data_IF_029695596304
#
_entry.id   IF_029695596304
#
_cell.length_a   1.000
_cell.length_b   1.000
_cell.length_c   1.000
_cell.angle_alpha   90.00
_cell.angle_beta   90.00
_cell.angle_gamma   90.00
#
_symmetry.space_group_name_H-M   'P 1'
#
loop_
_entity.id
_entity.type
_entity.pdbx_description
1 polymer ?
#
# COMPACT_ATOMS: atom_id res chain seq x y z
N UNK A 1 -27.22 18.59 -40.39
CA UNK A 1 -26.74 18.95 -38.94
C UNK A 1 -25.53 18.23 -39.25
N UNK A 2 -24.36 18.99 -39.24
CA UNK A 2 -22.88 18.60 -39.53
C UNK A 2 -22.19 18.02 -38.31
N UNK A 3 -21.18 17.10 -38.65
CA UNK A 3 -20.50 16.44 -38.20
C UNK A 3 -19.89 17.38 -36.75
N UNK A 4 -19.84 18.63 -37.22
CA UNK A 4 -18.83 19.70 -36.14
C UNK A 4 -19.86 20.24 -35.64
N UNK A 5 -21.23 20.09 -35.24
CA UNK A 5 -22.50 20.44 -33.90
C UNK A 5 -22.37 19.14 -33.16
N UNK A 6 -22.11 17.29 -33.43
CA UNK A 6 -21.87 16.40 -32.41
C UNK A 6 -20.60 16.91 -31.54
N UNK A 7 -19.30 17.30 -32.46
CA UNK A 7 -18.25 17.37 -31.08
C UNK A 7 -18.27 18.53 -30.38
N UNK A 8 -19.43 19.89 -30.76
CA UNK A 8 -19.30 20.86 -30.26
C UNK A 8 -20.21 20.34 -28.94
N UNK A 9 -21.25 19.93 -28.94
CA UNK A 9 -21.43 19.14 -27.99
C UNK A 9 -21.51 18.24 -27.40
N UNK A 10 -20.59 17.24 -27.44
CA UNK A 10 -19.52 16.93 -26.93
C UNK A 10 -18.62 17.45 -26.13
N UNK A 11 -17.90 18.48 -26.31
CA UNK A 11 -16.98 19.47 -25.77
C UNK A 11 -17.88 20.18 -24.68
N UNK A 12 -18.83 20.60 -25.03
CA UNK A 12 -19.83 20.95 -24.30
C UNK A 12 -20.23 20.54 -22.60
N UNK A 13 -20.70 19.26 -23.09
CA UNK A 13 -21.00 18.09 -21.91
C UNK A 13 -19.94 17.74 -21.11
N UNK A 14 -18.77 17.78 -21.45
CA UNK A 14 -17.72 17.79 -20.89
C UNK A 14 -16.66 18.86 -20.02
N UNK A 15 -17.50 20.10 -21.13
CA UNK A 15 -16.72 21.38 -20.13
C UNK A 15 -18.15 22.03 -18.81
N UNK A 16 -19.64 21.43 -18.91
CA UNK A 16 -20.59 21.38 -17.60
C UNK A 16 -20.38 20.55 -16.74
N UNK A 17 -19.16 20.16 -16.71
CA UNK A 17 -19.00 19.31 -14.75
C UNK A 17 -17.84 20.07 -14.15
N UNK A 18 -17.32 20.93 -14.87
CA UNK A 18 -16.35 22.02 -13.66
C UNK A 18 -16.73 22.73 -12.78
N UNK A 19 -17.90 22.54 -12.76
CA UNK A 19 -18.50 23.92 -11.08
C UNK A 19 -18.51 22.72 -10.33
N UNK A 20 -17.78 22.13 -9.94
CA UNK A 20 -17.78 21.30 -8.29
C UNK A 20 -18.34 22.43 -7.16
N UNK A 21 -19.25 22.33 -6.49
CA UNK A 21 -19.76 23.29 -5.83
C UNK A 21 -18.23 22.84 -4.27
N UNK A 22 -17.77 24.15 -4.29
CA UNK A 22 -16.42 23.94 -3.07
C UNK A 22 -17.50 23.69 -1.82
N UNK A 23 -17.97 22.92 -1.27
CA UNK A 23 -18.33 22.04 -0.06
C UNK A 23 -17.43 22.79 1.08
N UNK A 24 -17.80 23.31 1.89
CA UNK A 24 -17.03 23.62 3.39
C UNK A 24 -16.32 21.99 3.96
N UNK A 25 -15.25 22.35 3.95
CA UNK A 25 -14.45 21.10 4.55
C UNK A 25 -14.80 21.14 5.65
N UNK A 26 -15.30 19.93 6.39
CA UNK A 26 -15.16 19.84 7.83
C UNK A 26 -14.15 20.03 8.41
N UNK A 27 -12.85 19.56 7.88
CA UNK A 27 -11.76 19.26 8.39
C UNK A 27 -10.49 20.74 8.63
N UNK A 28 -11.03 21.60 7.79
CA UNK A 28 -10.51 23.19 7.86
C UNK A 28 -11.18 24.23 7.12
N UNK A 29 -10.84 25.22 8.27
CA UNK A 29 -10.93 26.72 7.41
C UNK A 29 -9.87 27.58 6.59
N UNK A 30 -10.03 28.09 5.44
CA UNK A 30 -9.16 28.67 4.82
C UNK A 30 -9.39 30.43 4.92
N UNK A 31 -8.61 31.13 5.27
CA UNK A 31 -8.86 32.61 5.70
C UNK A 31 -8.11 32.98 4.18
N UNK A 32 -8.80 34.18 3.99
CA UNK A 32 -8.41 35.08 2.43
C UNK A 32 -7.02 35.10 2.90
N UNK A 33 -5.84 34.55 3.48
CA UNK A 33 -4.25 35.41 3.37
C UNK A 33 -3.88 33.43 3.20
N UNK A 34 -4.56 32.47 2.55
CA UNK A 34 -4.38 31.09 2.49
C UNK A 34 -4.02 30.81 3.74
N UNK A 35 -3.85 31.25 5.03
CA UNK A 35 -3.85 30.50 6.06
C UNK A 35 -4.82 29.63 6.84
N UNK A 36 -4.43 28.32 6.92
CA UNK A 36 -5.23 27.31 6.73
C UNK A 36 -5.73 27.04 8.76
N UNK A 37 -6.62 27.32 9.22
CA UNK A 37 -6.75 26.28 10.40
C UNK A 37 -7.83 25.10 10.25
N UNK A 38 -7.04 24.31 10.96
CA UNK A 38 -6.88 22.93 11.24
C UNK A 38 -8.35 22.74 12.24
N UNK A 39 -9.45 21.92 11.94
CA UNK A 39 -10.71 21.59 13.12
C UNK A 39 -10.28 19.95 13.33
N UNK A 40 -10.07 19.83 14.42
CA UNK A 40 -9.71 18.23 14.99
C UNK A 40 -10.50 17.81 16.14
N UNK A 41 -11.65 16.87 15.91
CA UNK A 41 -12.54 16.30 16.47
C UNK A 41 -11.69 15.49 17.27
N UNK A 42 -11.59 15.23 19.12
CA UNK A 42 -11.49 14.70 19.87
C UNK A 42 -12.44 14.03 20.70
N UNK A 43 -12.59 13.04 20.08
CA UNK A 43 -13.95 11.77 21.34
C UNK A 43 -12.72 11.24 22.42
N UNK A 44 -13.74 10.97 23.27
CA UNK A 44 -13.28 10.85 24.63
C UNK A 44 -14.01 10.07 25.54
N UNK A 45 -13.80 9.39 26.22
CA UNK A 45 -14.51 8.61 27.65
C UNK A 45 -14.04 9.23 28.78
N UNK A 46 -14.93 9.63 29.85
CA UNK A 46 -14.59 9.51 31.22
C UNK A 46 -13.95 8.62 31.99
N UNK A 47 -14.27 7.17 31.60
CA UNK A 47 -13.82 5.96 31.96
C UNK A 47 -12.31 5.83 31.77
N UNK A 48 -12.10 6.26 30.80
CA UNK A 48 -10.56 6.14 29.82
C UNK A 48 -9.54 6.57 30.39
N UNK A 49 -8.22 6.10 31.05
CA UNK A 49 -6.91 6.60 31.41
C UNK A 49 -6.27 7.23 30.75
N UNK A 50 -6.43 6.68 29.05
CA UNK A 50 -5.23 7.35 28.28
C UNK A 50 -6.07 8.67 27.58
N UNK A 51 -7.03 8.75 28.20
CA UNK A 51 -8.12 9.73 27.00
C UNK A 51 -8.04 11.24 28.05
N UNK A 52 -7.56 11.02 28.94
CA UNK A 52 -6.76 12.13 29.44
C UNK A 52 -5.55 12.62 29.20
N UNK A 53 -4.70 11.61 29.44
CA UNK A 53 -3.39 12.39 28.55
C UNK A 53 -3.48 13.15 27.39
N UNK A 54 -4.35 12.46 26.30
CA UNK A 54 -4.51 12.92 25.08
C UNK A 54 -5.42 14.18 25.01
N UNK A 55 -6.33 14.23 25.97
CA UNK A 55 -7.15 15.73 26.39
C UNK A 55 -5.86 16.78 26.81
N UNK A 56 -5.07 16.44 27.98
CA UNK A 56 -3.87 17.15 28.51
C UNK A 56 -2.70 17.58 27.07
N UNK A 57 -2.64 16.96 25.94
CA UNK A 57 -2.00 16.75 24.98
C UNK A 57 -2.18 18.11 24.28
N UNK A 58 -3.75 17.83 23.44
CA UNK A 58 -4.33 18.76 22.69
C UNK A 58 -4.26 20.12 23.29
N UNK A 59 -4.51 20.41 24.85
CA UNK A 59 -5.09 21.14 25.12
C UNK A 59 -3.27 22.11 25.14
N UNK A 60 -2.91 21.76 25.41
CA UNK A 60 -1.43 22.10 25.39
C UNK A 60 -1.21 22.78 24.20
N UNK A 61 -1.04 21.85 22.98
CA UNK A 61 -0.63 22.03 21.78
C UNK A 61 -1.81 23.58 20.83
N UNK A 62 -3.31 22.78 21.41
CA UNK A 62 -4.08 23.95 20.80
C UNK A 62 -3.43 25.81 21.77
N UNK A 63 -3.12 25.63 23.05
CA UNK A 63 -2.50 27.24 23.29
C UNK A 63 -1.36 27.62 22.72
N UNK A 64 -0.35 26.56 22.00
CA UNK A 64 0.58 26.95 21.57
C UNK A 64 0.30 27.13 20.00
N UNK A 65 -0.70 26.79 19.34
CA UNK A 65 -0.49 26.64 17.72
C UNK A 65 -1.95 26.98 17.38
N UNK A 66 -2.14 28.31 16.85
CA UNK A 66 -2.96 29.87 16.67
C UNK A 66 -4.11 29.12 15.29
N UNK A 67 -3.18 27.78 14.76
CA UNK A 67 -4.15 27.31 13.79
C UNK A 67 -4.74 25.97 13.22
N UNK A 68 -4.80 25.82 14.80
CA UNK A 68 -5.45 24.40 15.47
C UNK A 68 -6.72 24.87 16.32
N UNK A 69 -7.53 24.60 15.77
CA UNK A 69 -9.07 24.33 16.62
C UNK A 69 -9.03 22.87 17.12
N UNK A 70 -9.78 22.45 18.26
CA UNK A 70 -9.66 21.16 18.90
C UNK A 70 -10.89 21.19 19.55
N UNK A 71 -11.91 20.23 18.82
CA UNK A 71 -13.46 19.87 19.69
C UNK A 71 -13.25 18.64 20.16
N UNK A 72 -14.17 18.94 21.50
CA UNK A 72 -13.94 18.24 22.24
C UNK A 72 -15.21 17.15 22.25
N UNK A 73 -15.62 16.05 22.26
CA UNK A 73 -16.84 14.95 22.19
C UNK A 73 -16.59 13.27 23.71
N UNK A 74 -17.00 13.98 24.57
CA UNK A 74 -17.32 12.85 25.74
C UNK A 74 -18.55 11.86 25.20
N UNK A 75 -18.10 10.83 24.79
CA UNK A 75 -19.50 9.87 24.05
C UNK A 75 -20.23 8.98 25.01
N UNK A 76 -19.44 9.16 26.64
CA UNK A 76 -20.20 7.99 27.66
C UNK A 76 -21.61 8.79 28.36
N UNK A 77 -21.31 10.86 27.65
CA UNK A 77 -22.45 11.43 28.41
C UNK A 77 -22.84 11.90 27.35
N UNK A 78 -22.81 12.36 26.20
CA UNK A 78 -23.29 13.13 25.15
C UNK A 78 -23.75 11.57 24.32
N UNK A 79 -25.30 12.02 23.55
CA UNK A 79 -25.48 10.84 23.03
C UNK A 79 -25.36 11.61 21.52
N UNK A 80 -25.41 12.93 21.67
CA UNK A 80 -25.16 13.49 20.32
C UNK A 80 -23.82 12.96 20.05
N UNK A 81 -22.80 13.41 20.63
CA UNK A 81 -21.67 12.94 20.52
C UNK A 81 -21.03 11.15 19.77
N UNK A 82 -21.80 10.68 20.74
CA UNK A 82 -21.72 9.31 20.21
C UNK A 82 -22.60 8.81 19.13
N UNK A 83 -23.35 9.63 18.55
CA UNK A 83 -24.17 9.68 17.42
C UNK A 83 -23.27 10.31 16.20
N UNK A 84 -22.86 10.94 16.20
CA UNK A 84 -21.42 12.16 15.45
C UNK A 84 -20.50 10.93 15.21
N UNK A 85 -19.66 10.51 16.39
CA UNK A 85 -18.83 9.61 16.49
C UNK A 85 -18.70 8.38 15.58
N UNK A 86 -20.14 7.67 15.85
CA UNK A 86 -20.64 6.45 14.79
C UNK A 86 -20.47 7.12 13.46
N UNK A 87 -21.56 8.04 13.05
CA UNK A 87 -21.51 8.21 11.83
C UNK A 87 -19.98 8.54 10.54
N UNK A 88 -18.95 9.17 11.65
CA UNK A 88 -17.90 9.11 10.95
C UNK A 88 -16.61 7.67 11.14
N UNK A 89 -17.31 7.12 11.79
CA UNK A 89 -16.89 5.52 11.83
C UNK A 89 -17.27 4.79 11.06
N UNK A 90 -18.27 5.12 10.44
CA UNK A 90 -19.41 4.43 9.50
C UNK A 90 -18.81 4.57 8.17
N UNK A 91 -18.77 6.21 7.88
CA UNK A 91 -17.79 6.82 6.78
C UNK A 91 -16.76 6.18 6.46
N UNK A 92 -15.74 5.72 7.08
CA UNK A 92 -14.31 5.03 7.22
C UNK A 92 -14.43 3.80 7.20
N UNK A 93 -15.84 2.81 6.92
CA UNK A 93 -15.89 1.52 7.25
C UNK A 93 -15.27 1.15 8.56
N UNK A 94 -15.36 1.34 9.61
CA UNK A 94 -14.95 1.35 10.67
C UNK A 94 -16.07 0.56 11.71
N UNK A 95 -15.98 0.03 12.94
CA UNK A 95 -17.01 -0.38 13.76
C UNK A 95 -16.90 -0.79 15.08
N UNK A 96 -15.29 -0.29 15.19
CA UNK A 96 -14.63 -0.21 16.78
C UNK A 96 -14.92 0.96 17.55
N UNK A 97 -15.76 1.36 18.71
CA UNK A 97 -15.86 2.66 19.02
C UNK A 97 -14.36 3.01 20.29
N UNK A 98 -13.28 2.78 19.79
CA UNK A 98 -12.13 3.02 20.20
C UNK A 98 -11.39 3.95 20.80
N UNK A 99 -11.33 4.63 22.11
CA UNK A 99 -11.09 6.31 22.66
C UNK A 99 -9.48 6.02 22.93
N UNK A 100 -8.91 6.85 23.35
CA UNK A 100 -9.25 7.66 22.60
C UNK A 100 -8.88 7.98 21.02
N UNK A 101 -10.05 8.76 20.58
CA UNK A 101 -10.31 8.67 18.96
C UNK A 101 -9.83 10.40 18.31
N UNK A 102 -8.96 10.42 17.31
CA UNK A 102 -8.76 11.97 16.73
C UNK A 102 -8.96 11.71 15.61
N UNK A 103 -9.76 12.58 14.55
CA UNK A 103 -10.11 12.74 13.53
C UNK A 103 -9.88 13.93 13.33
N UNK A 104 -9.14 14.42 12.28
CA UNK A 104 -8.75 15.19 11.28
C UNK A 104 -8.03 15.39 9.63
N UNK A 105 -8.48 15.75 8.90
CA UNK A 105 -7.54 16.25 7.48
C UNK A 105 -8.67 14.49 6.91
N UNK A 106 -9.69 13.68 6.95
CA UNK A 106 -10.44 12.58 6.68
C UNK A 106 -9.77 11.19 6.92
N UNK A 107 -9.17 11.32 8.35
CA UNK A 107 -8.15 10.50 8.76
C UNK A 107 -8.58 9.98 10.58
N UNK A 108 -8.46 8.94 10.85
CA UNK A 108 -8.63 8.86 12.28
C UNK A 108 -7.33 8.08 13.00
N UNK A 109 -7.24 8.40 13.85
CA UNK A 109 -6.10 8.27 15.22
C UNK A 109 -6.32 7.93 16.22
N UNK A 110 -6.11 6.51 16.79
CA UNK A 110 -6.56 5.74 17.86
C UNK A 110 -5.46 5.60 19.04
N UNK A 111 -5.67 6.03 20.31
CA UNK A 111 -4.74 5.77 21.34
C UNK A 111 -3.86 7.11 21.64
N UNK A 112 -3.37 7.13 22.67
CA UNK A 112 -2.02 8.00 23.11
C UNK A 112 -0.97 6.97 24.29
N UNK A 113 -0.28 7.23 24.06
CA UNK A 113 1.16 6.36 24.57
C UNK A 113 0.99 7.92 25.37
N UNK A 114 2.15 8.11 25.30
CA UNK A 114 3.16 10.09 25.59
C UNK A 114 2.97 10.66 24.42
N UNK A 115 3.70 12.12 25.14
CA UNK A 115 3.83 13.37 23.92
C UNK A 115 5.25 12.87 22.97
N UNK A 116 6.22 12.05 23.46
CA UNK A 116 7.03 12.05 22.45
C UNK A 116 7.37 10.86 21.60
N UNK A 117 6.11 10.05 22.03
CA UNK A 117 5.65 9.36 20.55
C UNK A 117 4.33 9.63 20.05
N UNK A 118 3.12 9.03 20.32
CA UNK A 118 1.99 9.36 19.68
C UNK A 118 1.67 10.48 19.71
N UNK A 119 1.80 11.42 20.72
CA UNK A 119 1.97 13.12 20.36
C UNK A 119 2.84 13.57 19.32
N UNK A 120 4.18 12.93 19.43
CA UNK A 120 5.33 13.39 18.12
C UNK A 120 4.64 12.90 16.91
N UNK A 121 4.10 11.93 16.58
CA UNK A 121 2.94 11.58 15.28
C UNK A 121 2.23 12.41 14.62
N UNK A 122 1.14 12.50 16.02
CA UNK A 122 -0.01 13.41 15.83
C UNK A 122 0.52 15.01 15.29
N UNK A 123 1.46 15.36 15.95
CA UNK A 123 1.76 16.72 15.41
C UNK A 123 2.28 16.63 14.10
N UNK A 124 3.15 15.50 13.85
CA UNK A 124 3.95 15.03 12.41
C UNK A 124 2.67 15.49 11.50
N UNK A 125 1.41 14.49 12.12
CA UNK A 125 0.37 14.45 10.63
C UNK A 125 -0.29 15.68 10.69
N UNK A 126 -0.75 16.20 11.89
CA UNK A 126 -1.38 17.56 11.61
C UNK A 126 -0.48 18.62 10.75
N UNK A 127 0.75 18.85 11.04
CA UNK A 127 1.58 19.86 9.81
C UNK A 127 1.91 19.33 9.08
N UNK A 128 1.93 17.98 8.32
CA UNK A 128 1.79 17.46 7.34
C UNK A 128 0.79 18.11 6.55
N UNK A 129 -0.91 17.88 6.99
CA UNK A 129 -2.35 18.04 6.61
C UNK A 129 -1.90 19.65 6.46
N UNK A 130 -1.85 20.56 7.25
CA UNK A 130 -1.69 21.77 6.89
C UNK A 130 -0.72 22.48 5.85
N UNK A 131 0.46 21.99 5.78
CA UNK A 131 1.36 22.72 4.05
C UNK A 131 1.07 22.17 2.89
N UNK A 132 0.55 20.51 3.13
CA UNK A 132 -0.13 19.92 1.65
C UNK A 132 -1.64 20.92 1.44
N UNK A 133 -2.21 21.10 2.35
CA UNK A 133 -3.83 22.13 2.01
C UNK A 133 -3.19 23.44 1.45
N UNK A 134 -2.13 24.22 2.65
CA UNK A 134 -1.74 25.56 2.28
C UNK A 134 -0.79 25.27 0.69
N UNK A 135 -0.20 24.12 0.72
CA UNK A 135 0.21 24.04 -1.17
C UNK A 135 -0.50 24.14 -2.03
N UNK A 136 -1.55 23.14 -1.97
CA UNK A 136 -2.31 22.96 -2.73
C UNK A 136 -3.63 23.71 -3.01
N UNK A 137 -4.20 24.12 -1.88
CA UNK A 137 -5.32 25.32 -2.48
C UNK A 137 -6.47 24.06 -1.37
N UNK A 138 -6.38 23.08 -1.63
CA UNK A 138 -7.52 22.06 -1.17
C UNK A 138 -6.86 20.36 -0.02
N UNK A 139 -7.47 19.88 0.41
CA UNK A 139 -7.31 18.56 1.11
C UNK A 139 -7.17 17.47 -0.16
N UNK A 140 -5.87 17.03 -0.27
CA UNK A 140 -6.33 15.61 -1.98
C UNK A 140 -6.17 14.69 -1.53
N UNK A 141 -6.66 13.97 -2.22
CA UNK A 141 -7.08 12.72 -1.53
C UNK A 141 -5.49 11.96 -1.37
N UNK A 142 -4.07 12.37 -1.89
CA UNK A 142 -2.74 11.52 -1.90
C UNK A 142 -2.44 12.11 -0.38
N UNK A 143 -2.76 13.42 0.32
CA UNK A 143 -2.86 13.76 1.82
C UNK A 143 -3.15 12.89 2.58
N UNK A 144 -4.95 12.75 2.05
CA UNK A 144 -5.66 11.42 2.85
C UNK A 144 -5.11 10.36 2.89
N UNK A 145 -4.64 9.85 2.13
CA UNK A 145 -4.60 8.34 2.12
C UNK A 145 -2.90 8.31 2.76
N UNK A 146 -1.91 9.24 2.47
CA UNK A 146 -0.82 9.46 3.45
C UNK A 146 -1.32 9.20 5.40
N UNK A 147 -2.16 10.41 5.44
CA UNK A 147 -2.18 10.46 6.95
C UNK A 147 -3.16 9.14 7.15
N UNK A 148 -4.48 8.53 6.46
CA UNK A 148 -4.63 7.10 6.91
C UNK A 148 -3.57 6.20 7.51
N UNK A 149 -2.25 5.80 6.51
CA UNK A 149 -1.69 5.05 6.26
C UNK A 149 -0.51 5.38 8.23
N UNK A 150 -0.27 6.57 8.12
CA UNK A 150 0.07 7.08 9.44
C UNK A 150 -0.82 6.70 10.69
N UNK A 151 -1.64 6.60 10.47
CA UNK A 151 -2.71 6.82 11.10
C UNK A 151 -3.19 5.35 11.76
N UNK A 152 -3.17 4.38 11.05
CA UNK A 152 -3.16 3.24 10.89
C UNK A 152 -1.64 2.33 12.00
N UNK A 153 -0.68 3.38 11.50
CA UNK A 153 0.61 2.81 12.31
C UNK A 153 0.63 3.35 13.39
N UNK A 154 0.40 4.44 13.88
CA UNK A 154 0.01 4.71 15.08
C UNK A 154 -0.68 4.11 15.97
N UNK A 155 -1.81 3.27 15.43
CA UNK A 155 -2.29 1.95 16.20
C UNK A 155 -1.54 1.39 17.05
N UNK A 156 -0.73 0.59 15.77
CA UNK A 156 0.33 -0.37 16.38
C UNK A 156 1.17 0.41 17.58
N UNK A 157 1.51 2.00 17.06
CA UNK A 157 2.83 2.26 18.10
C UNK A 157 2.03 2.36 19.50
N UNK A 158 0.87 2.82 19.52
CA UNK A 158 0.11 3.09 20.69
C UNK A 158 -0.45 2.01 21.74
N UNK A 159 -0.48 0.62 20.68
CA UNK A 159 -0.50 -0.58 21.50
C UNK A 159 0.35 -1.22 22.25
N UNK A 160 1.51 -0.58 21.79
CA UNK A 160 2.93 -1.50 22.60
C UNK A 160 3.08 -1.43 23.99
N UNK A 161 2.85 -2.65 24.43
CA UNK A 161 2.90 -2.81 25.99
C UNK A 161 4.46 -2.60 26.30
N UNK A 162 5.07 -4.10 25.75
CA UNK A 162 6.71 -4.35 25.93
C UNK A 162 7.30 -2.97 24.77
N UNK A 163 8.35 -2.80 25.19
CA UNK A 163 9.45 -1.73 24.60
C UNK A 163 10.71 -3.14 23.98
N UNK A 164 10.52 -4.00 22.87
CA UNK A 164 11.73 -4.79 22.41
C UNK A 164 12.73 -4.12 22.18
N UNK A 165 13.71 -4.89 21.68
CA UNK A 165 15.26 -4.32 20.99
C UNK A 165 15.04 -4.12 20.09
N UNK A 166 15.71 -3.28 19.46
CA UNK A 166 15.61 -2.94 17.97
C UNK A 166 15.83 -4.00 17.34
N UNK A 167 16.51 -5.05 17.19
CA UNK A 167 16.84 -6.50 16.50
C UNK A 167 15.37 -7.09 16.48
N UNK A 168 15.29 -7.21 17.11
CA UNK A 168 13.53 -8.02 18.01
C UNK A 168 12.17 -7.40 17.08
N UNK A 169 12.52 -6.30 17.38
CA UNK A 169 11.50 -5.33 16.08
C UNK A 169 11.38 -4.95 14.65
N UNK A 170 13.06 -5.02 14.41
CA UNK A 170 12.67 -4.71 13.21
C UNK A 170 12.71 -6.40 12.55
N UNK A 171 13.48 -7.46 13.05
CA UNK A 171 12.92 -8.66 12.45
C UNK A 171 12.00 -8.93 12.20
N UNK A 172 10.73 -8.69 13.46
CA UNK A 172 9.67 -9.41 13.71
C UNK A 172 8.46 -8.33 12.42
N UNK A 173 9.17 -7.32 12.32
CA UNK A 173 8.22 -5.83 11.51
C UNK A 173 8.23 -6.71 9.97
N UNK A 174 9.81 -6.52 9.35
CA UNK A 174 10.17 -7.19 8.44
C UNK A 174 9.95 -8.81 7.77
N UNK A 175 9.58 -9.65 8.83
CA UNK A 175 8.94 -10.96 8.42
C UNK A 175 7.46 -10.71 8.44
N UNK A 176 6.78 -10.25 8.97
CA UNK A 176 5.94 -9.69 8.75
C UNK A 176 4.88 -9.20 7.80
N UNK A 177 5.86 -8.11 7.04
CA UNK A 177 5.96 -7.51 5.83
C UNK A 177 5.75 -8.68 4.75
N UNK A 178 7.20 -9.17 5.00
CA UNK A 178 7.30 -10.29 3.12
C UNK A 178 6.49 -11.32 3.99
N UNK A 179 5.61 -11.52 4.94
CA UNK A 179 4.42 -12.87 4.83
C UNK A 179 3.30 -11.71 4.77
N UNK A 180 3.15 -10.90 4.77
CA UNK A 180 1.50 -10.10 4.71
C UNK A 180 0.95 -10.82 3.56
N UNK A 181 -0.53 -10.88 4.07
CA UNK A 181 -1.50 -11.38 2.73
C UNK A 181 -1.55 -10.70 1.67
N UNK A 182 -0.89 -9.22 1.79
CA UNK A 182 -1.43 -8.12 0.42
C UNK A 182 -0.04 -8.50 -0.38
N UNK A 183 0.72 -9.17 -0.52
CA UNK A 183 2.03 -9.77 -1.00
C UNK A 183 1.93 -10.62 -2.09
N UNK A 184 0.53 -11.73 -2.10
CA UNK A 184 0.53 -12.64 -2.35
C UNK A 184 0.90 -12.42 -4.05
N UNK A 185 0.22 -11.76 -5.19
CA UNK A 185 0.81 -11.82 -6.47
C UNK A 185 2.07 -11.02 -6.53
N UNK A 186 2.82 -10.89 -6.24
CA UNK A 186 4.18 -10.50 -5.76
C UNK A 186 4.71 -11.58 -5.79
N UNK A 187 4.41 -12.97 -4.85
CA UNK A 187 4.66 -13.99 -5.03
C UNK A 187 4.70 -14.61 -6.09
N UNK A 188 3.56 -14.82 -6.44
CA UNK A 188 2.73 -15.46 -7.69
C UNK A 188 3.51 -14.93 -8.97
N UNK A 189 3.84 -13.87 -9.26
CA UNK A 189 4.53 -13.07 -10.28
C UNK A 189 5.84 -13.74 -10.50
N UNK A 190 6.35 -13.60 -9.29
CA UNK A 190 7.75 -13.81 -8.98
C UNK A 190 8.14 -15.49 -9.61
N UNK A 191 7.15 -16.77 -9.06
CA UNK A 191 6.65 -18.13 -9.42
C UNK A 191 6.58 -18.07 -10.37
N UNK A 192 5.48 -17.10 -11.16
CA UNK A 192 4.95 -17.38 -12.66
C UNK A 192 6.01 -17.46 -13.85
N UNK A 193 6.94 -15.98 -13.27
CA UNK A 193 8.07 -15.69 -14.38
C UNK A 193 9.12 -16.98 -14.50
N UNK A 194 9.63 -17.47 -12.80
CA UNK A 194 10.64 -18.47 -12.82
C UNK A 194 10.73 -19.87 -12.95
N UNK A 195 9.05 -20.34 -13.40
CA UNK A 195 8.03 -21.32 -14.12
C UNK A 195 8.83 -21.20 -16.09
N UNK A 196 8.20 -20.00 -15.98
CA UNK A 196 8.55 -20.02 -17.89
C UNK A 196 9.75 -20.23 -18.20
N UNK A 197 11.04 -19.97 -17.55
CA UNK A 197 12.17 -20.00 -17.95
C UNK A 197 12.66 -20.69 -17.89
N UNK A 198 13.71 -21.90 -18.97
CA UNK A 198 13.71 -23.32 -19.09
C UNK A 198 15.21 -23.15 -18.37
N UNK A 199 16.23 -22.18 -18.53
CA UNK A 199 17.73 -22.49 -18.46
C UNK A 199 17.74 -21.71 -16.86
N UNK A 200 18.52 -22.47 -15.99
CA UNK A 200 18.76 -21.59 -14.65
C UNK A 200 19.38 -20.61 -14.26
N UNK A 201 20.45 -20.06 -14.75
CA UNK A 201 21.08 -18.97 -15.16
C UNK A 201 19.71 -17.99 -15.53
N UNK A 202 19.18 -18.00 -16.12
CA UNK A 202 17.84 -16.97 -16.62
C UNK A 202 17.40 -16.87 -15.52
N UNK A 203 16.47 -18.19 -14.91
CA UNK A 203 15.63 -18.07 -13.57
C UNK A 203 16.24 -17.32 -12.64
N UNK A 204 17.55 -17.92 -12.36
CA UNK A 204 18.46 -16.62 -11.16
C UNK A 204 18.25 -15.45 -11.65
N UNK A 205 19.13 -15.12 -12.38
CA UNK A 205 18.87 -13.23 -13.10
C UNK A 205 17.48 -12.88 -13.33
N UNK A 206 16.20 -13.78 -13.28
CA UNK A 206 15.51 -12.53 -13.92
C UNK A 206 14.62 -12.46 -12.22
N UNK A 207 15.02 -13.71 -11.44
CA UNK A 207 14.64 -13.75 -9.85
C UNK A 207 15.60 -12.66 -9.38
N UNK A 208 16.54 -12.24 -9.50
CA UNK A 208 17.14 -11.35 -8.91
C UNK A 208 16.86 -9.70 -9.46
N UNK A 209 16.35 -9.57 -10.62
CA UNK A 209 15.94 -8.43 -11.07
C UNK A 209 14.49 -8.12 -10.46
N UNK A 210 13.66 -9.38 -10.27
CA UNK A 210 12.52 -9.12 -10.03
C UNK A 210 12.57 -8.39 -8.33
N UNK A 211 13.72 -9.18 -7.35
CA UNK A 211 13.67 -8.53 -5.80
C UNK A 211 14.30 -8.05 -5.65
N UNK A 212 15.64 -7.34 -6.63
CA UNK A 212 15.70 -5.82 -6.80
C UNK A 212 15.01 -4.63 -6.69
N UNK A 213 13.93 -4.82 -8.15
CA UNK A 213 12.78 -3.97 -8.51
C UNK A 213 11.75 -3.84 -6.97
N UNK A 214 11.43 -5.23 -7.01
CA UNK A 214 10.87 -5.03 -5.66
C UNK A 214 10.86 -4.10 -4.22
N UNK A 215 12.81 -4.05 -4.27
CA UNK A 215 13.15 -3.59 -3.35
C UNK A 215 12.97 -2.18 -3.18
N UNK A 216 13.88 -1.89 -4.86
CA UNK A 216 13.82 -0.11 -4.83
C UNK A 216 12.34 0.17 -4.87
N UNK A 217 11.42 -0.45 -5.17
CA UNK A 217 9.78 0.26 -4.95
C UNK A 217 9.48 0.63 -3.74
N UNK A 218 9.46 -0.61 -3.00
CA UNK A 218 8.89 -1.10 -1.42
C UNK A 218 9.83 0.21 -0.57
N UNK A 219 11.10 0.48 -0.86
CA UNK A 219 12.42 1.78 -0.26
C UNK A 219 11.16 2.74 -0.85
N UNK A 220 11.30 3.17 -1.74
CA UNK A 220 10.80 4.54 -2.49
C UNK A 220 9.54 4.55 -1.83
N UNK A 221 8.56 3.64 -2.00
CA UNK A 221 7.29 4.07 -1.27
C UNK A 221 7.09 4.79 0.53
N UNK A 222 8.34 4.25 0.80
CA UNK A 222 8.49 4.29 2.64
C UNK A 222 9.10 5.59 2.61
N UNK A 223 10.38 5.90 1.68
CA UNK A 223 11.28 7.08 2.02
C UNK A 223 10.23 8.35 1.40
N UNK A 224 9.48 8.08 0.41
CA UNK A 224 8.77 8.85 -0.20
C UNK A 224 7.44 9.31 -0.76
N UNK A 225 6.64 8.40 0.80
CA UNK A 225 5.26 8.01 0.47
C UNK A 225 4.52 9.40 -0.32
N UNK A 226 4.48 10.77 0.02
CA UNK A 226 3.59 11.59 -1.07
C UNK A 226 3.84 11.55 -2.33
N UNK A 227 5.43 11.69 -2.88
CA UNK A 227 5.75 11.59 -4.05
C UNK A 227 4.45 10.23 -5.10
N UNK A 228 5.45 8.87 -4.40
CA UNK A 228 4.69 7.43 -4.37
C UNK A 228 3.28 7.74 -4.82
N UNK A 229 2.25 8.28 -3.65
CA UNK A 229 1.16 8.36 -4.15
C UNK A 229 0.08 9.35 -5.20
N UNK A 230 1.00 10.31 -5.10
CA UNK A 230 1.05 11.03 -6.27
C UNK A 230 1.20 10.59 -7.71
N UNK A 231 2.49 9.71 -8.32
CA UNK A 231 2.59 9.04 -8.81
C UNK A 231 1.75 8.57 -9.46
N UNK A 232 0.77 7.47 -8.51
CA UNK A 232 0.35 6.21 -9.10
C UNK A 232 -1.03 5.94 -9.43
N UNK A 233 -1.78 7.34 -10.23
CA UNK A 233 -2.72 7.65 -11.16
C UNK A 233 -1.98 7.31 -12.08
N UNK A 234 -0.76 8.19 -12.41
CA UNK A 234 -0.13 8.03 -13.83
C UNK A 234 0.15 6.98 -14.15
N UNK A 235 0.52 6.04 -13.35
CA UNK A 235 0.89 4.65 -13.65
C UNK A 235 0.10 3.82 -13.94
N UNK A 236 -1.60 4.42 -14.53
CA UNK A 236 -2.92 3.82 -14.60
C UNK A 236 -2.44 2.92 -15.95
N UNK A 237 -2.02 3.71 -16.61
CA UNK A 237 -1.55 3.60 -18.05
C UNK A 237 -0.07 2.66 -18.07
N UNK A 238 0.53 2.74 -17.63
CA UNK A 238 1.80 2.04 -18.16
C UNK A 238 1.54 0.59 -17.40
N UNK A 239 0.50 0.71 -16.38
CA UNK A 239 0.05 -0.69 -16.21
C UNK A 239 -0.82 -1.50 -16.69
N UNK A 240 -1.51 -0.58 -18.03
CA UNK A 240 -2.36 -1.33 -19.17
C UNK A 240 -1.55 -1.98 -19.92
N UNK A 241 -0.66 -1.12 -20.04
CA UNK A 241 0.43 -1.61 -21.38
C UNK A 241 1.33 -2.62 -20.91
N UNK A 242 1.45 -2.75 -19.34
CA UNK A 242 2.62 -4.43 -18.75
C UNK A 242 1.38 -5.43 -19.09
N UNK A 243 -0.17 -5.32 -18.71
CA UNK A 243 -1.29 -6.32 -18.63
C UNK A 243 -1.51 -6.52 -20.30
N UNK A 244 -1.24 -5.72 -21.02
CA UNK A 244 -1.41 -6.31 -22.34
C UNK A 244 -0.09 -6.96 -23.07
N UNK A 245 1.22 -6.31 -22.75
CA UNK A 245 2.38 -6.77 -22.65
C UNK A 245 2.41 -8.46 -22.09
N UNK A 246 1.64 -8.98 -20.81
CA UNK A 246 1.81 -9.83 -20.55
C UNK A 246 0.77 -11.06 -21.15
N UNK A 247 -0.35 -10.57 -21.91
CA UNK A 247 -0.98 -11.47 -22.77
C UNK A 247 -0.20 -11.65 -23.99
N UNK A 248 0.10 -10.88 -24.21
CA UNK A 248 1.04 -11.21 -26.15
C UNK A 248 2.45 -12.00 -25.73
N UNK A 249 3.09 -11.48 -24.73
CA UNK A 249 4.15 -12.77 -24.40
C UNK A 249 3.78 -14.28 -23.86
N UNK A 250 2.22 -14.40 -22.93
CA UNK A 250 1.66 -15.55 -22.81
C UNK A 250 1.63 -16.58 -24.16
N UNK A 251 0.96 -15.45 -25.21
CA UNK A 251 0.63 -16.07 -26.67
C UNK A 251 2.08 -16.34 -27.39
N UNK A 252 2.78 -15.40 -27.26
CA UNK A 252 4.15 -15.90 -28.46
C UNK A 252 4.95 -17.30 -26.96
N UNK A 253 4.77 -17.24 -26.07
CA UNK A 253 5.51 -18.40 -25.06
C UNK A 253 4.57 -20.02 -25.84
N UNK A 254 3.52 -20.07 -26.07
CA UNK A 254 2.68 -20.50 -26.48
C UNK A 254 2.98 -21.39 -27.85
N UNK A 255 3.19 -20.07 -28.72
CA UNK A 255 3.75 -20.09 -30.11
C UNK A 255 5.20 -20.89 -30.00
N UNK A 256 6.19 -21.11 -29.07
CA UNK A 256 7.63 -20.73 -28.73
C UNK A 256 8.33 -19.84 -30.08
N UNK A 257 7.84 -18.61 -29.82
CA UNK A 257 8.59 -17.51 -30.51
C UNK A 257 9.12 -16.63 -29.14
N UNK A 258 9.09 -16.64 -27.71
CA UNK A 258 9.68 -16.16 -27.24
C UNK A 258 11.12 -15.63 -27.10
N UNK A 259 11.47 -14.33 -26.91
CA UNK A 259 13.23 -13.75 -27.13
C UNK A 259 13.39 -13.72 -25.27
N UNK A 260 13.93 -14.32 -24.80
CA UNK A 260 14.00 -14.08 -23.48
C UNK A 260 14.88 -12.56 -23.19
N UNK A 261 14.75 -11.84 -24.11
CA UNK A 261 14.71 -10.76 -23.30
C UNK A 261 13.44 -9.63 -23.40
N UNK A 262 12.54 -10.13 -23.83
CA UNK A 262 11.35 -9.80 -23.86
C UNK A 262 10.77 -10.02 -22.34
N UNK A 263 10.95 -11.53 -21.73
CA UNK A 263 10.78 -12.16 -20.44
C UNK A 263 11.38 -11.28 -19.26
N UNK A 264 12.51 -10.44 -19.72
CA UNK A 264 13.67 -9.93 -18.33
C UNK A 264 12.59 -8.24 -18.73
N UNK A 265 12.73 -8.18 -19.83
CA UNK A 265 11.33 -6.61 -19.80
C UNK A 265 10.30 -7.21 -18.93
N UNK A 266 9.61 -8.27 -19.18
CA UNK A 266 8.49 -8.52 -18.27
C UNK A 266 8.38 -8.70 -16.65
N UNK A 267 9.52 -9.16 -16.48
CA UNK A 267 10.02 -9.38 -15.27
C UNK A 267 10.05 -7.98 -14.72
N UNK A 268 10.77 -7.37 -15.01
CA UNK A 268 11.15 -5.84 -14.77
C UNK A 268 9.22 -5.10 -14.35
N UNK A 269 9.08 -4.79 -15.68
CA UNK A 269 7.38 -4.53 -15.47
C UNK A 269 6.63 -4.68 -14.47
N UNK A 270 6.53 -5.99 -14.40
CA UNK A 270 5.35 -6.82 -13.38
C UNK A 270 5.70 -6.73 -12.16
N UNK A 271 7.10 -6.86 -11.67
CA UNK A 271 7.85 -6.25 -10.17
C UNK A 271 7.46 -4.85 -9.92
N UNK A 272 7.79 -4.37 -10.90
CA UNK A 272 7.41 -3.00 -10.61
C UNK A 272 6.11 -2.83 -10.11
N UNK A 273 5.25 -2.61 -11.20
CA UNK A 273 3.45 -2.60 -11.53
C UNK A 273 3.15 -3.27 -10.17
N UNK A 274 3.51 -4.73 -9.98
CA UNK A 274 2.80 -5.23 -8.85
C UNK A 274 2.90 -4.76 -7.77
N UNK A 275 4.26 -4.66 -7.24
CA UNK A 275 5.07 -3.83 -6.17
C UNK A 275 4.01 -2.28 -5.95
N UNK A 276 4.09 -1.75 -6.74
CA UNK A 276 3.50 -0.10 -6.71
C UNK A 276 1.71 -0.48 -6.40
N UNK A 277 0.95 -1.19 -7.19
CA UNK A 277 -0.16 -1.57 -6.37
C UNK A 277 -0.34 -2.13 -5.04
N UNK A 278 0.41 -3.38 -4.88
CA UNK A 278 -0.06 -4.12 -3.77
C UNK A 278 0.86 -3.14 -2.13
N UNK A 279 1.47 -2.32 -2.36
CA UNK A 279 1.44 -1.25 -1.46
C UNK A 279 0.71 -0.66 -1.16
N UNK A 280 -0.34 -0.32 -1.84
CA UNK A 280 -1.27 0.49 -1.31
C UNK A 280 -2.39 0.00 -0.42
N UNK A 281 -1.95 -1.31 -0.22
CA UNK A 281 -2.99 -2.02 0.86
C UNK A 281 -2.69 -1.01 2.68
N UNK A 282 -4.02 -1.01 3.02
CA UNK A 282 -4.16 0.15 4.35
C UNK A 282 -3.33 -0.49 5.87
N UNK A 283 -2.94 -1.85 5.68
CA UNK A 283 -2.44 -2.99 6.70
C UNK A 283 -0.39 -2.90 5.99
N UNK A 284 -0.03 -1.93 6.29
CA UNK A 284 1.37 -1.50 5.51
C UNK A 284 2.42 -1.63 6.68
N UNK A 285 3.14 -2.58 6.74
CA UNK A 285 4.04 -3.21 7.88
C UNK A 285 5.45 -1.90 7.35
N UNK A 286 5.64 -1.35 6.41
CA UNK A 286 6.55 -0.48 6.04
C UNK A 286 6.29 0.52 6.65
N UNK A 287 4.69 1.66 7.00
CA UNK A 287 5.40 2.27 7.47
C UNK A 287 4.89 2.31 9.11
N UNK A 288 4.56 0.83 9.54
CA UNK A 288 4.82 0.86 11.44
C UNK A 288 6.38 1.06 11.32
N UNK A 289 7.00 0.28 10.71
CA UNK A 289 8.67 0.18 11.05
C UNK A 289 8.71 1.52 10.76
N UNK A 290 8.51 2.78 9.79
CA UNK A 290 9.14 3.90 9.54
C UNK A 290 8.98 4.53 10.83
N UNK A 291 7.05 4.65 11.32
CA UNK A 291 7.05 5.66 12.46
C UNK A 291 7.84 5.33 13.21
N UNK A 292 8.02 3.71 13.70
CA UNK A 292 8.85 3.10 14.76
C UNK A 292 10.13 3.94 15.00
N UNK A 293 10.83 3.87 13.51
CA UNK A 293 12.21 4.35 13.28
C UNK A 293 12.11 5.72 13.50
N UNK A 294 10.82 6.72 12.92
CA UNK A 294 10.77 7.87 13.65
C UNK A 294 11.43 8.52 14.93
N UNK A 295 10.48 8.23 15.63
CA UNK A 295 10.07 8.11 17.26
C UNK A 295 11.40 7.45 17.89
N UNK A 296 12.07 6.74 17.29
CA UNK A 296 13.74 6.67 18.32
C UNK A 296 14.72 7.47 17.98
N UNK A 297 15.38 8.28 19.06
CA UNK A 297 16.77 8.79 18.95
C UNK A 297 18.11 8.32 18.52
N UNK A 298 18.17 8.34 17.36
CA UNK A 298 18.84 7.60 16.56
C UNK A 298 19.54 8.78 15.95
N UNK A 299 21.10 8.72 15.51
CA UNK A 299 22.04 9.45 14.98
C UNK A 299 22.16 8.48 13.43
N UNK A 300 22.32 9.78 12.46
CA UNK A 300 21.98 9.41 11.26
C UNK A 300 22.66 7.62 10.43
N UNK A 301 23.81 7.38 11.27
CA UNK A 301 24.73 5.93 10.93
C UNK A 301 23.62 4.87 11.46
N UNK A 302 23.14 4.98 12.62
CA UNK A 302 22.05 4.01 13.24
C UNK A 302 20.92 4.08 12.73
N UNK A 303 20.26 5.37 11.76
CA UNK A 303 19.02 5.32 10.94
C UNK A 303 19.32 4.74 9.88
N UNK A 304 20.29 4.98 9.34
CA UNK A 304 20.79 3.98 7.84
C UNK A 304 21.03 2.65 7.92
N UNK A 305 21.27 2.43 8.92
CA UNK A 305 21.79 0.94 9.38
C UNK A 305 20.63 0.10 9.75
N UNK A 306 19.34 0.61 10.94
CA UNK A 306 18.41 0.18 11.19
C UNK A 306 17.22 -0.05 9.73
N UNK A 307 17.43 0.85 8.64
CA UNK A 307 16.59 0.79 7.17
C UNK A 307 17.29 -0.02 6.20
N UNK A 308 18.54 -0.52 6.60
CA UNK A 308 19.10 -1.28 5.45
C UNK A 308 19.03 -2.93 6.07
N UNK A 309 19.07 -2.95 7.61
CA UNK A 309 18.42 -4.25 8.29
C UNK A 309 17.04 -4.72 7.46
N UNK A 310 15.85 -3.81 7.76
CA UNK A 310 14.77 -3.78 7.27
C UNK A 310 14.22 -4.15 5.95
N UNK A 311 15.01 -3.35 5.17
CA UNK A 311 14.95 -3.91 3.52
C UNK A 311 15.65 -5.14 3.69
N UNK A 312 17.17 -5.21 4.14
CA UNK A 312 17.78 -6.52 3.64
C UNK A 312 16.93 -7.96 4.02
N UNK A 313 15.74 -8.01 5.64
CA UNK A 313 15.34 -8.87 6.00
C UNK A 313 14.19 -9.17 5.18
N UNK A 314 13.40 -8.31 4.80
CA UNK A 314 12.20 -8.38 3.90
C UNK A 314 12.55 -8.84 2.52
N UNK A 315 13.71 -8.47 1.83
CA UNK A 315 13.91 -9.00 0.40
C UNK A 315 14.69 -10.53 0.43
N UNK A 316 15.21 -10.68 1.58
CA UNK A 316 16.04 -12.31 1.61
C UNK A 316 14.59 -13.27 1.97
N UNK A 317 13.72 -12.95 1.98
CA UNK A 317 12.66 -14.05 1.89
C UNK A 317 12.77 -14.40 0.64
N UNK A 318 12.66 -13.61 -0.47
CA UNK A 318 12.43 -14.13 -1.74
C UNK A 318 14.02 -14.42 -2.37
N UNK A 319 15.19 -13.98 -1.70
CA UNK A 319 16.49 -14.31 -2.28
C UNK A 319 15.98 -15.90 -1.92
N UNK A 320 15.99 -16.31 -0.50
CA UNK A 320 15.62 -17.37 -0.08
C UNK A 320 15.32 -18.62 -0.79
N UNK A 321 13.76 -17.83 -1.21
CA UNK A 321 12.72 -18.97 -2.25
C UNK A 321 13.14 -19.09 -3.11
N UNK A 322 13.92 -18.17 -4.04
CA UNK A 322 14.85 -17.95 -5.44
C UNK A 322 15.90 -19.32 -5.22
N UNK A 323 16.80 -19.04 -4.24
CA UNK A 323 17.85 -20.34 -4.23
C UNK A 323 17.52 -21.59 -4.06
N UNK A 324 16.38 -21.71 -3.08
CA UNK A 324 15.41 -22.86 -2.76
C UNK A 324 14.54 -23.70 -4.21
N UNK A 325 14.01 -22.66 -4.21
CA UNK A 325 13.57 -22.94 -5.98
C UNK A 325 14.59 -23.42 -7.26
N UNK A 326 15.58 -22.54 -7.26
CA UNK A 326 17.02 -23.04 -8.28
C UNK A 326 17.71 -25.16 -7.75
N UNK A 327 17.78 -24.91 -6.46
CA UNK A 327 17.82 -26.05 -5.97
C UNK A 327 17.04 -27.35 -6.47
N UNK A 328 15.84 -27.05 -5.80
CA UNK A 328 14.95 -27.96 -5.96
C UNK A 328 14.73 -28.35 -6.94
N UNK A 329 14.59 -27.52 -8.16
CA UNK A 329 14.41 -27.80 -9.47
C UNK A 329 15.22 -29.37 -10.40
N UNK A 330 16.07 -29.22 -9.51
CA UNK A 330 17.15 -29.95 -9.67
C UNK A 330 16.66 -31.41 -9.68
N UNK A 331 15.56 -31.76 -9.11
CA UNK A 331 14.95 -33.31 -8.48
C UNK A 331 14.29 -33.36 -9.50
N UNK A 332 14.88 -34.81 -10.01
CA UNK A 332 13.51 -35.59 -10.60
C UNK A 332 12.42 -35.16 -10.47
N UNK A 333 11.49 -35.51 -9.02
CA UNK A 333 10.35 -35.17 -8.91
C UNK A 333 9.88 -33.88 -9.75
N UNK A 334 10.90 -33.00 -9.23
CA UNK A 334 9.88 -31.64 -10.15
C UNK A 334 10.23 -31.38 -11.29
N UNK A 335 11.39 -31.70 -11.81
CA UNK A 335 11.64 -31.89 -13.19
C UNK A 335 9.96 -32.45 -13.95
N UNK A 336 9.82 -33.45 -13.49
CA UNK A 336 8.58 -34.25 -14.11
C UNK A 336 7.22 -32.84 -13.49
N UNK A 337 7.20 -32.23 -12.70
CA UNK A 337 6.16 -30.90 -12.07
C UNK A 337 5.78 -30.32 -13.38
N UNK A 338 7.08 -29.73 -13.97
CA UNK A 338 8.04 -28.46 -15.22
C UNK A 338 6.32 -28.33 -15.64
N UNK A 339 6.11 -28.87 -16.88
CA UNK A 339 5.24 -28.60 -17.22
C UNK A 339 4.02 -28.27 -16.63
N UNK A 340 3.21 -28.69 -15.48
CA UNK A 340 2.19 -28.24 -14.95
C UNK A 340 2.36 -26.79 -13.89
N UNK A 341 4.12 -26.54 -13.44
CA UNK A 341 4.37 -25.66 -13.14
C UNK A 341 4.40 -23.85 -14.23
N UNK A 342 4.51 -24.64 -15.34
CA UNK A 342 4.35 -23.64 -16.78
C UNK A 342 3.38 -23.18 -17.21
N UNK A 343 2.46 -23.93 -16.69
CA UNK A 343 0.99 -23.72 -16.99
C UNK A 343 0.26 -22.66 -15.92
N UNK A 344 0.58 -23.40 -14.78
CA UNK A 344 -0.08 -22.08 -13.66
C UNK A 344 0.88 -21.21 -13.50
N UNK A 345 2.31 -20.77 -14.54
CA UNK A 345 2.54 -19.54 -14.19
C UNK A 345 2.22 -18.56 -15.59
N UNK A 346 1.76 -19.01 -16.82
CA UNK A 346 0.98 -18.61 -17.37
C UNK A 346 -0.46 -18.17 -17.51
N UNK A 347 -0.57 -18.76 -16.40
CA UNK A 347 -2.41 -18.55 -16.01
C UNK A 347 -1.91 -16.77 -15.14
N UNK A 348 -1.04 -17.62 -13.95
CA UNK A 348 -0.85 -16.14 -12.93
C UNK A 348 -0.30 -15.10 -13.83
N UNK A 349 0.47 -14.85 -14.69
CA UNK A 349 1.06 -14.12 -15.71
C UNK A 349 -0.23 -13.21 -16.68
N UNK A 350 -1.23 -13.70 -16.62
CA UNK A 350 -2.20 -13.57 -17.35
C UNK A 350 -3.56 -12.84 -16.24
N UNK A 351 -3.63 -13.76 -15.09
CA UNK A 351 -4.41 -13.29 -14.63
C UNK A 351 -4.01 -11.86 -13.95
N UNK A 352 -2.82 -11.15 -13.09
CA UNK A 352 -2.16 -10.02 -13.43
C UNK A 352 -1.84 -9.79 -14.10
N UNK A 353 -1.91 -9.46 -15.32
CA UNK A 353 -2.49 -8.84 -16.22
C UNK A 353 -3.54 -8.24 -16.86
N UNK A 354 -4.39 -8.75 -16.04
CA UNK A 354 -6.00 -8.79 -16.94
C UNK A 354 -6.16 -8.04 -14.99
N UNK A 355 -5.78 -7.79 -14.21
CA UNK A 355 -5.77 -6.71 -13.15
C UNK A 355 -5.31 -5.44 -13.53
N UNK A 356 -4.36 -5.65 -13.92
CA UNK A 356 -3.39 -4.49 -14.53
C UNK A 356 -4.13 -3.83 -15.62
N UNK A 357 -4.78 -4.44 -16.44
CA UNK A 357 -5.82 -3.89 -17.30
C UNK A 357 -7.20 -3.19 -16.92
N UNK A 358 -7.91 -3.66 -16.05
CA UNK A 358 -9.23 -3.72 -15.46
C UNK A 358 -8.82 -2.68 -14.40
N UNK A 359 -8.60 -3.35 -13.04
CA UNK A 359 -8.72 -2.46 -11.89
C UNK A 359 -7.04 -3.00 -11.22
N UNK A 360 -6.06 -2.06 -10.97
CA UNK A 360 -4.77 -2.71 -10.41
C UNK A 360 -4.83 -2.36 -9.04
N UNK A 361 -6.16 -1.66 -8.56
CA UNK A 361 -6.05 -1.52 -6.94
C UNK A 361 -6.38 -3.26 -6.14
N UNK A 362 -6.91 -4.05 -6.81
CA UNK A 362 -7.68 -5.39 -6.81
C UNK A 362 -6.59 -6.33 -6.15
N UNK A 363 -4.50 -5.67 -6.75
CA UNK A 363 -3.97 -6.43 -6.68
C UNK A 363 -3.67 -6.91 -4.88
N UNK A 364 -4.36 -5.22 -4.12
CA UNK A 364 -3.80 -4.99 -2.53
C UNK A 364 -5.16 -5.82 -1.61
N UNK A 365 -6.00 -6.61 -2.97
CA UNK A 365 -6.65 -7.30 -1.49
C UNK A 365 -6.67 -8.73 -1.02
N UNK A 366 -6.76 -8.87 -0.08
CA UNK A 366 -6.46 -10.20 0.47
C UNK A 366 -7.47 -11.24 0.00
N UNK A 367 -8.44 -10.89 0.27
CA UNK A 367 -9.36 -12.30 -0.12
C UNK A 367 -9.95 -12.40 -1.45
N UNK A 368 -9.73 -11.35 -3.02
CA UNK A 368 -9.56 -11.60 -3.88
C UNK A 368 -8.28 -12.33 -4.70
N UNK A 369 -7.20 -12.10 -4.14
CA UNK A 369 -5.99 -12.53 -4.30
C UNK A 369 -5.57 -14.07 -3.91
N UNK A 370 -6.25 -14.58 -2.77
CA UNK A 370 -5.92 -15.88 -1.91
C UNK A 370 -7.26 -16.38 -3.09
N UNK A 371 -8.35 -15.93 -3.46
CA UNK A 371 -9.09 -17.20 -4.20
C UNK A 371 -9.06 -17.17 -5.39
N UNK A 372 -8.02 -16.10 -6.34
CA UNK A 372 -7.76 -15.74 -7.37
C UNK A 372 -6.53 -17.29 -8.05
N UNK A 373 -5.52 -16.94 -6.84
CA UNK A 373 -3.96 -17.54 -6.87
C UNK A 373 -4.67 -19.62 -6.71
N UNK A 374 -5.47 -19.88 -5.70
CA UNK A 374 -5.77 -20.60 -5.92
C UNK A 374 -6.90 -21.36 -6.69
N UNK A 375 -7.76 -20.61 -7.35
CA UNK A 375 -8.34 -21.54 -8.21
C UNK A 375 -7.28 -21.61 -9.39
N UNK A 376 -6.70 -20.65 -9.86
CA UNK A 376 -5.87 -20.26 -10.77
C UNK A 376 -4.74 -21.44 -10.79
N UNK A 377 -4.07 -22.03 -9.28
CA UNK A 377 -3.45 -23.09 -9.66
C UNK A 377 -4.18 -24.24 -9.56
N UNK A 378 -4.97 -25.15 -9.39
CA UNK A 378 -5.86 -25.79 -9.26
C UNK A 378 -6.30 -26.04 -10.73
N UNK A 379 -6.83 -24.83 -11.72
CA UNK A 379 -7.39 -24.92 -12.88
C UNK A 379 -6.17 -25.23 -13.77
N UNK A 380 -4.94 -24.87 -13.73
CA UNK A 380 -3.96 -25.03 -14.53
C UNK A 380 -2.89 -26.31 -14.31
N UNK A 381 -3.89 -26.84 -12.59
CA UNK A 381 -3.07 -28.21 -12.75
C UNK A 381 -4.15 -29.29 -13.41
N UNK A 382 -4.99 -29.00 -13.49
CA UNK A 382 -5.96 -29.64 -14.44
C UNK A 382 -5.54 -29.85 -16.25
N UNK A 383 -5.17 -28.30 -16.56
CA UNK A 383 -5.28 -27.85 -18.06
C UNK A 383 -3.84 -29.16 -18.15
N UNK A 384 -3.07 -28.55 -17.04
CA UNK A 384 -1.67 -29.71 -17.52
C UNK A 384 -1.82 -30.64 -18.45
N UNK A 385 -2.78 -31.42 -17.63
CA UNK A 385 -2.89 -32.94 -17.87
C UNK A 385 -3.17 -33.35 -19.65
N UNK A 386 -3.93 -32.14 -19.86
CA UNK A 386 -4.62 -32.44 -21.82
C UNK A 386 -3.68 -31.80 -22.56
N UNK A 387 -2.51 -31.11 -21.88
CA UNK A 387 -1.42 -30.10 -23.09
C UNK A 387 -0.75 -31.75 -23.22
N UNK A 388 -0.42 -32.09 -24.49
CA UNK A 388 0.14 -33.12 -24.73
C UNK A 388 2.02 -32.48 -24.34
N UNK A 389 2.61 -33.74 -23.98
CA UNK A 389 4.14 -33.62 -23.66
C UNK A 389 4.50 -32.94 -24.72
N UNK A 390 4.94 -31.47 -24.88
CA UNK A 390 6.31 -31.29 -26.14
C UNK A 390 7.32 -32.32 -26.18
N UNK A 391 7.12 -33.02 -27.44
CA UNK A 391 7.93 -33.64 -28.00
C UNK A 391 9.31 -32.37 -27.97
N UNK A 392 10.43 -32.49 -27.52
CA UNK A 392 11.38 -31.41 -28.26
C UNK A 392 11.85 -31.67 -29.24
#
# INVERSE_FOLDING_TARGET
MTTTFRILLVLFVVWSNLWAADNPSVWYTQKEDKQVILNVELYLSTTCKYCHKADAFFSELQASTPWLHVQRYTINEDKKALIQFNQLLMEQNMYDFSVPSVFFCNSRWIGFASNETTGKDLLRGLTYCKNEIEKNGTLSPVTVNVLKRWAHANLFGSSMIEHPSATKYIGTIALMDAFNPCAFFCLAGFFALLFILEKRKKQFLAGLLFIITVGGVHYFQQAYASTFFSMLPFLRLPAAFTGLFSFYLAGQYYRKRTSTHLIFLLTFLLAFMIQSYQQTCIMNWSYIFGQWLYNQQLNNAQLILYQLAYQGIYLLFLLIILVLYVMLIRIEFFAKLRQRLNTIGLLYIMAIGLFLIIYPLALANLALSLFTLITLFVCGWFLSRYRNPVKD
#
